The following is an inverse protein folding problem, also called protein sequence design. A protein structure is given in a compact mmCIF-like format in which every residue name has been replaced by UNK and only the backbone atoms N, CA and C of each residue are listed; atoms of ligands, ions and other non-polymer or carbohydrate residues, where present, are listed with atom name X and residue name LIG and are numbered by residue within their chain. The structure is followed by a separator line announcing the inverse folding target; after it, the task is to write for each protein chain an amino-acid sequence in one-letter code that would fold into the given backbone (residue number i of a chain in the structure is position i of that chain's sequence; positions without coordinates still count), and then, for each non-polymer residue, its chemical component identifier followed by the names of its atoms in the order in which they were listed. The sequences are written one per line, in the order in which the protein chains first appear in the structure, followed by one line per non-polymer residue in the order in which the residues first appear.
data_IF_043719108980
#
_entry.id   IF_043719108980
#
_cell.length_a   1.000
_cell.length_b   1.000
_cell.length_c   1.000
_cell.angle_alpha   90.00
_cell.angle_beta   90.00
_cell.angle_gamma   90.00
#
_symmetry.space_group_name_H-M   'P 1'
#
loop_
_entity.id
_entity.type
_entity.pdbx_description
1 polymer ?
#
# COMPACT_ATOMS: atom_id res chain seq x y z
N UNK A 1 -27.97 -60.54 -1.42
CA UNK A 1 -28.35 -59.52 -2.26
C UNK A 1 -28.56 -58.76 -1.80
N UNK A 2 -28.34 -57.36 -2.63
CA UNK A 2 -28.72 -55.98 -2.62
C UNK A 2 -27.76 -55.28 -1.48
N UNK A 3 -27.02 -54.10 -2.37
CA UNK A 3 -26.88 -53.40 -3.28
C UNK A 3 -26.02 -51.76 -3.09
N UNK A 4 -25.07 -51.79 -4.10
CA UNK A 4 -24.16 -50.72 -4.04
C UNK A 4 -24.13 -49.54 -3.44
N UNK A 5 -22.94 -48.86 -3.77
CA UNK A 5 -22.35 -47.48 -4.21
C UNK A 5 -22.95 -46.16 -3.16
N UNK A 6 -22.24 -45.62 -2.48
CA UNK A 6 -21.49 -44.46 -3.19
C UNK A 6 -20.36 -43.63 -2.75
N UNK A 7 -19.36 -43.65 -4.02
CA UNK A 7 -17.92 -42.62 -3.40
C UNK A 7 -18.25 -41.40 -3.38
N UNK A 8 -18.18 -40.87 -2.22
CA UNK A 8 -18.81 -39.05 -2.12
C UNK A 8 -17.30 -38.84 -2.32
N UNK A 9 -16.78 -38.37 -3.42
CA UNK A 9 -15.51 -37.54 -4.39
C UNK A 9 -15.97 -36.07 -3.65
N UNK A 10 -15.00 -35.55 -2.54
CA UNK A 10 -15.10 -34.32 -1.81
C UNK A 10 -14.03 -33.70 -2.70
N UNK A 11 -14.33 -32.77 -3.81
CA UNK A 11 -13.73 -31.76 -4.55
C UNK A 11 -13.10 -30.57 -3.06
N UNK A 12 -11.97 -31.42 -3.21
CA UNK A 12 -11.03 -29.94 -2.58
C UNK A 12 -10.80 -28.71 -3.25
N UNK A 13 -12.03 -28.39 -3.19
CA UNK A 13 -12.19 -26.73 -4.11
C UNK A 13 -10.94 -25.89 -3.61
N UNK A 14 -10.52 -25.75 -3.94
CA UNK A 14 -8.87 -24.89 -4.16
C UNK A 14 -9.35 -23.64 -2.95
N UNK A 15 -8.49 -23.91 -2.06
CA UNK A 15 -8.84 -22.33 -1.02
C UNK A 15 -8.10 -20.93 -1.92
N UNK A 16 -9.09 -20.51 -3.11
CA UNK A 16 -9.24 -19.37 -3.58
C UNK A 16 -9.65 -18.28 -2.08
N UNK A 17 -8.21 -18.39 -1.51
CA UNK A 17 -8.60 -17.22 0.00
C UNK A 17 -9.47 -15.67 -0.78
N UNK A 18 -10.45 -15.67 -0.38
CA UNK A 18 -10.83 -13.93 -0.58
C UNK A 18 -9.94 -13.20 -0.45
N UNK A 19 -9.16 -12.48 -0.64
CA UNK A 19 -8.45 -11.17 -0.56
C UNK A 19 -9.36 -10.59 0.51
N UNK A 20 -9.11 -10.38 1.59
CA UNK A 20 -9.79 -9.74 2.72
C UNK A 20 -10.17 -8.03 2.10
N UNK A 21 -11.71 -7.65 2.00
CA UNK A 21 -12.04 -6.77 2.34
C UNK A 21 -11.55 -5.44 2.43
N UNK A 22 -10.07 -5.15 3.24
CA UNK A 22 -9.37 -4.44 3.92
C UNK A 22 -8.30 -4.00 4.02
N UNK A 23 -7.30 -5.18 2.92
CA UNK A 23 -5.71 -4.95 3.39
C UNK A 23 -5.54 -3.96 2.19
N UNK A 24 -4.49 -3.38 2.98
CA UNK A 24 -3.95 -2.04 2.24
C UNK A 24 -3.37 -2.28 0.84
N UNK A 25 -3.42 -1.91 -0.40
CA UNK A 25 -3.21 -2.52 -1.58
C UNK A 25 -1.95 -1.86 -1.49
N UNK A 26 -0.48 -2.10 -1.55
CA UNK A 26 0.64 -1.78 -1.67
C UNK A 26 0.73 -1.25 -3.14
N UNK A 27 1.15 0.22 -3.29
CA UNK A 27 1.33 0.20 -4.74
C UNK A 27 3.61 0.60 -5.19
N UNK A 28 3.89 0.06 -5.72
CA UNK A 28 5.22 0.45 -6.24
C UNK A 28 5.65 1.46 -6.92
N UNK A 29 6.34 2.46 -6.59
CA UNK A 29 6.69 3.25 -7.33
C UNK A 29 8.11 3.39 -7.64
N UNK A 30 8.49 4.41 -8.82
CA UNK A 30 10.05 4.00 -8.89
C UNK A 30 10.39 5.95 -8.56
N UNK A 31 11.26 6.36 -7.78
CA UNK A 31 11.65 7.61 -7.38
C UNK A 31 13.50 7.72 -7.96
N UNK A 32 13.98 8.58 -8.24
CA UNK A 32 15.17 8.84 -8.67
C UNK A 32 15.80 7.59 -8.70
N UNK A 33 15.35 6.36 -9.25
CA UNK A 33 16.17 5.47 -9.50
C UNK A 33 15.82 4.24 -8.47
N UNK A 34 15.38 4.65 -7.51
CA UNK A 34 14.96 3.82 -6.49
C UNK A 34 13.50 3.17 -6.48
N UNK A 35 13.39 1.93 -5.71
CA UNK A 35 11.73 1.32 -5.48
C UNK A 35 11.47 1.77 -4.22
N UNK A 36 9.94 2.05 -4.31
CA UNK A 36 8.92 2.80 -3.25
C UNK A 36 7.99 1.77 -2.83
N UNK A 37 7.63 1.13 -1.99
CA UNK A 37 6.33 1.12 -1.42
C UNK A 37 5.57 1.80 -1.21
N UNK A 38 4.48 2.15 -1.43
CA UNK A 38 3.56 3.15 -0.80
C UNK A 38 2.54 2.23 -0.71
N UNK A 39 1.89 2.42 0.94
CA UNK A 39 0.42 1.70 1.51
C UNK A 39 -0.11 2.91 2.43
N UNK A 40 -1.87 2.51 2.14
CA UNK A 40 -2.01 3.43 3.06
C UNK A 40 -2.37 2.72 4.45
N UNK A 41 -2.04 3.16 5.74
CA UNK A 41 -2.01 2.56 7.09
C UNK A 41 -3.35 3.06 7.22
N UNK A 42 -4.15 3.86 7.34
CA UNK A 42 -5.48 4.12 7.47
C UNK A 42 -6.00 5.58 6.45
N UNK A 43 -7.55 5.35 6.18
CA UNK A 43 -7.86 6.52 5.38
C UNK A 43 -7.13 7.89 5.35
N UNK A 44 -6.87 8.33 6.12
CA UNK A 44 -5.82 9.99 5.89
C UNK A 44 -4.53 9.49 6.31
N UNK A 45 -3.92 8.37 6.04
CA UNK A 45 -2.15 8.12 6.89
C UNK A 45 -2.09 7.39 5.15
N UNK A 46 -1.21 7.69 4.71
CA UNK A 46 0.04 6.98 3.83
C UNK A 46 1.20 6.85 4.13
N UNK A 47 1.89 5.67 3.92
CA UNK A 47 3.39 5.51 4.17
C UNK A 47 4.53 5.19 3.14
N UNK A 48 5.43 5.55 2.46
CA UNK A 48 6.41 5.51 1.72
C UNK A 48 7.53 4.59 2.46
N UNK A 49 7.97 3.77 2.04
CA UNK A 49 9.15 2.34 2.26
C UNK A 49 10.12 2.38 1.26
N UNK A 50 11.44 2.52 1.47
CA UNK A 50 12.34 2.23 0.26
C UNK A 50 12.50 0.72 0.17
N UNK A 51 12.32 -0.09 -0.94
CA UNK A 51 12.56 -1.57 -1.21
C UNK A 51 14.09 -1.59 -1.55
N UNK A 52 14.71 -2.64 -0.44
CA UNK A 52 15.88 -3.37 -0.59
C UNK A 52 17.11 -1.93 -0.53
N UNK A 53 16.86 -0.96 0.24
CA UNK A 53 17.73 -0.05 0.53
C UNK A 53 18.19 0.30 1.82
N UNK A 54 19.06 -0.12 2.08
CA UNK A 54 19.16 0.22 4.08
C UNK A 54 19.20 1.30 4.37
N UNK A 55 19.83 1.90 3.51
CA UNK A 55 19.89 4.03 3.67
C UNK A 55 18.53 4.55 3.95
N UNK A 56 18.73 5.43 4.88
CA UNK A 56 17.55 6.17 5.26
C UNK A 56 16.90 7.42 3.77
N UNK A 57 15.28 7.42 3.63
CA UNK A 57 14.89 7.87 2.79
C UNK A 57 15.43 9.84 3.24
N UNK A 58 15.53 9.79 4.38
CA UNK A 58 16.04 11.17 4.69
C UNK A 58 17.41 11.89 4.53
N UNK A 59 18.34 10.98 3.58
CA UNK A 59 19.17 11.58 3.01
C UNK A 59 19.04 12.00 1.86
N UNK A 60 17.73 11.95 0.77
CA UNK A 60 17.62 12.10 -0.29
C UNK A 60 16.84 13.12 -0.27
N UNK A 61 16.64 14.27 -0.07
CA UNK A 61 15.88 15.51 -0.11
C UNK A 61 14.97 15.80 -1.73
N UNK A 62 15.56 14.96 -2.79
CA UNK A 62 14.81 15.18 -4.16
C UNK A 62 13.47 14.07 -4.43
N UNK A 63 14.08 13.15 -3.24
CA UNK A 63 12.69 11.82 -3.52
C UNK A 63 11.73 12.11 -2.59
N UNK A 64 11.56 12.67 -1.66
CA UNK A 64 10.41 13.84 -0.34
C UNK A 64 9.32 14.13 -1.40
N UNK A 65 8.88 15.03 -2.11
CA UNK A 65 8.26 16.00 -3.14
C UNK A 65 7.68 14.81 -3.89
N UNK A 66 8.88 13.81 -4.77
CA UNK A 66 8.29 12.91 -5.54
C UNK A 66 7.22 12.08 -4.73
N UNK A 67 7.08 11.16 -3.40
CA UNK A 67 6.90 9.96 -3.08
C UNK A 67 5.65 10.89 -2.51
N UNK A 68 5.21 12.28 -1.87
CA UNK A 68 4.45 12.71 -1.33
C UNK A 68 3.43 12.78 -2.93
N UNK A 69 4.16 13.29 -3.97
CA UNK A 69 2.86 13.67 -5.67
C UNK A 69 2.60 12.61 -5.92
N UNK A 70 3.25 11.23 -5.29
CA UNK A 70 2.63 9.95 -5.96
C UNK A 70 1.91 9.48 -5.29
N UNK A 71 1.60 9.63 -3.71
CA UNK A 71 0.33 9.68 -2.84
C UNK A 71 -0.57 10.52 -3.21
N UNK A 72 -0.05 11.50 -3.13
CA UNK A 72 -1.68 12.31 -3.90
C UNK A 72 -2.27 11.96 -5.07
N UNK A 73 -1.57 11.80 -6.24
CA UNK A 73 -1.80 10.81 -7.35
C UNK A 73 -2.58 9.41 -7.03
N UNK A 74 -2.06 8.21 -6.33
CA UNK A 74 -2.71 7.09 -5.91
C UNK A 74 -3.82 7.19 -4.70
N UNK A 75 -3.66 7.90 -3.83
CA UNK A 75 -4.85 8.13 -3.07
C UNK A 75 -5.69 9.09 -3.72
N UNK A 76 -6.00 10.05 -4.66
CA UNK A 76 -6.64 10.52 -4.86
C UNK A 76 -6.76 11.86 -3.90
N UNK A 77 -6.01 12.06 -3.33
CA UNK A 77 -6.42 13.00 -1.86
C UNK A 77 -5.04 14.03 -1.75
N UNK A 78 -5.36 15.61 -0.69
CA UNK A 78 -3.86 16.32 -0.78
C UNK A 78 -3.47 15.90 0.39
N UNK A 79 -1.95 15.90 0.32
CA UNK A 79 -0.88 15.78 1.30
C UNK A 79 -1.15 17.25 2.22
N UNK A 80 -1.34 16.96 3.40
CA UNK A 80 -1.95 18.05 4.64
C UNK A 80 -0.74 17.90 5.62
N UNK A 81 0.52 16.77 5.48
CA UNK A 81 1.34 17.09 6.37
C UNK A 81 2.43 15.41 6.27
N UNK A 82 3.51 15.32 6.37
CA UNK A 82 4.53 14.29 5.90
C UNK A 82 5.60 14.68 6.96
N UNK A 83 5.98 13.85 7.25
CA UNK A 83 7.15 13.34 8.66
C UNK A 83 8.20 11.93 8.32
N UNK A 84 9.64 11.99 8.20
CA UNK A 84 10.00 10.91 8.69
C UNK A 84 10.30 9.97 9.69
N UNK A 85 9.85 9.14 9.57
CA UNK A 85 9.60 7.96 11.02
C UNK A 85 10.74 6.93 10.72
N UNK A 86 10.62 5.91 11.45
CA UNK A 86 11.60 4.54 11.95
C UNK A 86 13.18 4.92 11.29
N UNK A 87 13.17 5.56 11.74
CA UNK A 87 15.31 6.56 11.74
C UNK A 87 15.00 7.19 10.52
N UNK A 88 14.35 7.69 9.79
CA UNK A 88 14.10 8.35 8.56
C UNK A 88 14.18 7.08 7.51
N UNK A 89 13.66 5.78 7.44
CA UNK A 89 13.60 4.99 6.71
C UNK A 89 12.18 4.85 6.03
N UNK A 90 11.27 5.57 6.70
CA UNK A 90 10.02 5.35 5.94
C UNK A 90 9.19 7.42 6.32
N UNK A 91 8.79 7.43 4.99
CA UNK A 91 7.59 8.81 5.38
C UNK A 91 6.25 8.66 4.82
N UNK A 92 6.02 9.15 6.42
CA UNK A 92 4.76 8.98 6.75
C UNK A 92 4.03 10.48 5.81
N UNK A 93 2.72 10.12 5.48
CA UNK A 93 2.17 11.54 4.91
C UNK A 93 0.36 11.12 5.35
N UNK A 94 0.22 12.53 5.79
CA UNK A 94 -1.36 12.97 6.02
C UNK A 94 -2.26 13.78 5.05
N UNK A 95 -3.07 12.74 4.53
CA UNK A 95 -3.86 13.49 3.67
C UNK A 95 -4.91 13.05 4.17
N UNK A 96 -5.61 14.27 3.43
CA UNK A 96 -7.26 14.59 3.27
C UNK A 96 -7.65 14.42 2.13
N UNK A 97 -8.64 13.80 1.96
CA UNK A 97 -9.33 13.47 0.93
C UNK A 97 -10.90 14.30 0.67
N UNK A 98 -11.31 15.04 1.69
CA UNK A 98 -12.49 16.06 1.94
C UNK A 98 -12.66 16.97 1.00
N UNK A 99 -11.23 17.77 1.25
CA UNK A 99 -11.01 18.73 0.58
C UNK A 99 -11.38 18.74 -1.24
N UNK A 100 -11.67 17.61 -1.56
CA UNK A 100 -11.76 17.61 -3.04
C UNK A 100 -13.28 17.94 -3.63
N UNK A 101 -14.34 18.84 -2.64
CA UNK A 101 -15.54 18.81 -2.74
C UNK A 101 -15.91 20.45 -3.39
N UNK A 102 -14.52 21.26 -4.05
CA UNK A 102 -15.01 21.87 -4.78
C UNK A 102 -13.48 22.09 -5.92
N UNK A 103 -14.66 21.69 -7.36
CA UNK A 103 -14.55 22.04 -8.33
C UNK A 103 -15.95 21.42 -9.71
#
# INVERSE_FOLDING_TARGET
MKALLAAGSVFLSACALPTSPGEPVAHKVNVDGAPYLLSPLTASTWTATAVGITRPLASRSSSRAALLQAIEKISDCKVTDSDYSRQGRQLDAQVDCGSKLKN
#
